data_IF_179059671348
#
_entry.id   IF_179059671348
#
_cell.length_a   1.000
_cell.length_b   1.000
_cell.length_c   1.000
_cell.angle_alpha   90.00
_cell.angle_beta   90.00
_cell.angle_gamma   90.00
#
_symmetry.space_group_name_H-M   'P 1'
#
loop_
_entity.id
_entity.type
_entity.pdbx_description
1 polymer ?
#
# COMPACT_ATOMS: atom_id res chain seq x y z
N UNK A 1 -9.29 3.98 15.32
CA UNK A 1 -9.19 3.40 14.15
C UNK A 1 -8.48 2.18 14.74
N UNK A 2 -9.18 0.78 14.86
CA UNK A 2 -8.48 -0.46 14.52
C UNK A 2 -8.43 -1.26 13.49
N UNK A 3 -7.29 -2.11 13.28
CA UNK A 3 -6.80 -2.72 12.71
C UNK A 3 -6.78 -4.16 12.87
N UNK A 4 -7.13 -5.21 12.41
CA UNK A 4 -7.19 -6.62 12.44
C UNK A 4 -5.76 -6.95 12.67
N UNK A 5 -5.46 -7.70 13.53
CA UNK A 5 -3.95 -8.39 13.67
C UNK A 5 -3.75 -9.15 12.67
N UNK A 6 -4.28 -9.98 11.77
CA UNK A 6 -3.83 -11.17 11.28
C UNK A 6 -4.69 -10.87 10.29
N UNK A 7 -3.96 -11.27 8.80
CA UNK A 7 -4.79 -11.15 7.28
C UNK A 7 -6.19 -12.13 7.53
N UNK A 8 -6.91 -11.02 6.69
CA UNK A 8 -8.24 -11.78 6.26
C UNK A 8 -8.60 -12.95 5.51
N UNK A 9 -7.40 -12.81 4.40
CA UNK A 9 -6.98 -13.35 3.23
C UNK A 9 -5.34 -13.33 2.95
N UNK A 10 -4.77 -14.74 2.90
CA UNK A 10 -3.92 -14.79 2.53
C UNK A 10 -3.34 -15.49 0.79
N UNK A 11 -3.52 -15.25 -0.02
CA UNK A 11 -2.36 -16.20 -1.17
C UNK A 11 -1.77 -15.62 -1.91
N UNK A 12 -0.37 -16.50 -1.76
CA UNK A 12 0.72 -16.25 -2.51
C UNK A 12 1.32 -14.55 -1.25
N UNK A 13 1.92 -13.74 -2.01
CA UNK A 13 2.35 -12.41 -1.40
C UNK A 13 1.09 -11.40 -1.62
N UNK A 14 0.29 -12.05 -0.98
CA UNK A 14 -0.99 -10.97 -1.42
C UNK A 14 -1.46 -10.87 0.26
N UNK A 15 -1.53 -10.06 0.97
CA UNK A 15 -2.68 -9.92 2.55
C UNK A 15 -3.52 -9.01 2.51
N UNK A 16 -4.70 -9.21 2.75
CA UNK A 16 -5.69 -8.11 3.13
C UNK A 16 -5.96 -7.98 4.70
N UNK A 17 -6.72 -7.33 4.75
CA UNK A 17 -7.22 -6.82 6.43
C UNK A 17 -8.29 -5.65 6.66
N UNK A 18 -9.23 -5.84 7.29
CA UNK A 18 -10.04 -5.70 7.70
C UNK A 18 -10.06 -4.49 8.89
N UNK A 19 -9.88 -2.91 8.40
CA UNK A 19 -10.06 -1.79 9.35
C UNK A 19 -11.42 -1.54 9.42
N UNK A 20 -11.65 -1.72 11.25
CA UNK A 20 -12.71 -1.68 11.64
C UNK A 20 -12.28 -0.64 12.76
N UNK A 21 -13.85 0.26 13.15
CA UNK A 21 -13.59 1.25 14.30
C UNK A 21 -14.67 0.94 14.81
N UNK A 22 -14.53 -0.09 16.46
CA UNK A 22 -15.50 -0.57 16.94
C UNK A 22 -15.67 -1.66 16.42
N UNK A 23 -17.37 -1.86 16.33
CA UNK A 23 -17.74 -3.28 15.68
C UNK A 23 -18.53 -2.70 14.52
N UNK A 24 -17.55 -1.80 14.10
CA UNK A 24 -17.66 -0.89 12.37
C UNK A 24 -17.22 -1.45 11.60
N UNK A 25 -17.01 -2.13 10.64
CA UNK A 25 -16.05 -2.45 9.39
C UNK A 25 -15.90 -0.59 8.76
N UNK A 26 -14.91 -0.22 8.84
CA UNK A 26 -14.60 0.93 7.76
C UNK A 26 -14.03 0.93 7.09
N UNK A 27 -12.84 0.00 6.58
CA UNK A 27 -12.14 -0.08 5.06
C UNK A 27 -11.80 -1.69 5.01
N UNK A 28 -10.76 -1.60 4.43
CA UNK A 28 -9.83 -2.69 3.71
C UNK A 28 -8.48 -2.02 3.25
N UNK A 29 -7.67 -2.65 3.71
CA UNK A 29 -6.23 -2.44 3.28
C UNK A 29 -5.58 -4.11 3.02
N UNK A 30 -4.92 -3.38 2.18
CA UNK A 30 -4.29 -5.00 1.35
C UNK A 30 -2.73 -4.65 0.96
N UNK A 31 -1.69 -5.42 1.00
CA UNK A 31 -0.27 -5.34 0.78
C UNK A 31 -0.01 -6.48 -0.13
N UNK A 32 0.46 -6.40 -1.29
CA UNK A 32 0.83 -7.03 -2.38
C UNK A 32 2.22 -7.13 -2.72
N UNK A 33 2.77 -8.24 -2.42
CA UNK A 33 4.41 -8.20 -2.92
C UNK A 33 4.60 -8.80 -3.77
N UNK A 34 5.11 -7.85 -5.13
CA UNK A 34 5.38 -8.49 -6.79
C UNK A 34 7.04 -8.90 -6.49
N UNK A 35 7.80 -10.05 -6.49
CA UNK A 35 8.76 -10.26 -6.90
C UNK A 35 9.29 -10.79 -7.91
N UNK A 36 8.96 -9.81 -8.91
CA UNK A 36 9.61 -10.16 -10.65
C UNK A 36 10.42 -9.52 -11.04
N UNK A 37 11.12 -9.85 -11.81
CA UNK A 37 12.45 -9.11 -12.58
C UNK A 37 11.86 -7.41 -13.22
N UNK A 38 11.86 -6.89 -12.15
CA UNK A 38 12.13 -5.66 -11.86
C UNK A 38 13.42 -4.79 -11.86
N UNK A 39 14.16 -4.47 -13.00
CA UNK A 39 15.48 -4.39 -12.36
C UNK A 39 15.19 -2.38 -12.49
N UNK A 40 16.13 -1.80 -11.20
CA UNK A 40 15.56 -0.53 -11.36
C UNK A 40 18.01 -0.03 -11.25
N UNK A 41 18.39 0.71 -12.28
CA UNK A 41 19.73 1.31 -11.90
C UNK A 41 20.77 -0.28 -12.73
N UNK A 42 20.37 -1.33 -13.14
CA UNK A 42 20.88 -2.62 -13.08
C UNK A 42 20.72 -3.74 -11.66
N UNK A 43 19.87 -3.38 -10.62
CA UNK A 43 19.42 -3.71 -9.14
C UNK A 43 18.12 -4.72 -9.44
N UNK A 44 18.10 -5.70 -8.91
CA UNK A 44 16.61 -6.51 -8.93
C UNK A 44 15.93 -5.85 -8.19
N UNK A 45 14.88 -5.42 -8.19
CA UNK A 45 13.60 -4.32 -7.22
C UNK A 45 12.35 -5.41 -7.20
N UNK A 46 12.51 -5.10 -6.03
CA UNK A 46 10.70 -5.67 -5.45
C UNK A 46 9.87 -4.20 -5.06
N UNK A 47 8.57 -4.97 -5.75
CA UNK A 47 7.19 -3.95 -5.79
C UNK A 47 6.35 -4.20 -4.63
N UNK A 48 6.22 -3.32 -4.17
CA UNK A 48 5.40 -3.53 -2.86
C UNK A 48 3.81 -2.51 -2.95
N UNK A 49 2.99 -2.97 -2.98
CA UNK A 49 1.95 -2.15 -3.92
C UNK A 49 1.13 -2.07 -2.06
N UNK A 50 0.25 -0.74 -1.62
CA UNK A 50 -0.44 -0.80 -0.52
C UNK A 50 -1.71 -0.40 -0.97
N UNK A 51 -2.94 -0.49 -0.76
CA UNK A 51 -4.18 0.02 -0.89
C UNK A 51 -4.82 0.37 -0.03
N UNK A 52 -5.40 1.39 0.45
CA UNK A 52 -6.90 1.42 1.45
C UNK A 52 -7.59 1.65 0.64
N UNK A 53 -8.98 1.51 1.28
CA UNK A 53 -10.38 1.80 0.79
C UNK A 53 -11.11 1.73 1.85
N UNK A 54 -11.88 2.84 2.14
CA UNK A 54 -12.89 2.54 3.13
C UNK A 54 -14.32 1.88 2.13
N UNK A 55 -15.41 1.37 3.68
CA UNK A 55 -16.25 0.61 2.85
C UNK A 55 -17.57 0.81 3.43
N UNK A 56 -18.76 0.24 3.23
CA UNK A 56 -19.78 0.61 4.05
C UNK A 56 -20.42 1.48 4.04
N UNK A 57 -20.77 1.94 5.18
CA UNK A 57 -21.06 3.47 5.62
C UNK A 57 -20.11 4.56 6.04
N UNK A 58 -18.82 3.83 6.54
CA UNK A 58 -17.90 5.04 5.91
C UNK A 58 -17.52 5.37 4.90
N UNK A 59 -17.88 4.42 3.47
CA UNK A 59 -17.57 5.00 2.47
C UNK A 59 -18.44 6.13 1.99
N UNK A 60 -19.47 6.30 2.72
CA UNK A 60 -20.60 7.23 2.00
C UNK A 60 -20.53 8.09 3.10
N UNK A 61 -19.92 8.08 3.97
CA UNK A 61 -19.56 9.76 4.75
C UNK A 61 -18.30 10.07 4.41
N UNK A 62 -17.57 9.55 4.52
CA UNK A 62 -15.67 10.17 4.22
C UNK A 62 -15.00 8.96 3.20
N UNK A 63 -15.17 9.21 2.04
CA UNK A 63 -14.58 8.52 0.40
C UNK A 63 -13.13 8.14 0.73
N UNK A 64 -12.70 6.87 0.99
CA UNK A 64 -11.16 6.73 1.01
C UNK A 64 -10.47 6.01 0.08
N UNK A 65 -9.84 6.20 -0.98
CA UNK A 65 -9.13 5.34 -1.96
C UNK A 65 -7.53 5.98 -1.99
N UNK A 66 -6.86 5.49 -1.05
CA UNK A 66 -5.44 6.07 -1.42
C UNK A 66 -4.63 4.39 -1.91
N UNK A 67 -3.41 4.84 -2.62
CA UNK A 67 -2.74 3.97 -2.92
C UNK A 67 -1.11 4.41 -2.90
N UNK A 68 -0.35 3.06 -2.47
CA UNK A 68 1.12 3.25 -2.12
C UNK A 68 1.75 2.09 -3.07
N UNK A 69 3.05 2.94 -3.95
CA UNK A 69 3.33 1.53 -4.17
C UNK A 69 4.94 2.40 -4.18
N UNK A 70 5.83 1.07 -3.65
CA UNK A 70 7.54 1.36 -3.03
C UNK A 70 7.73 0.21 -3.97
N UNK A 71 9.04 0.77 -4.55
CA UNK A 71 10.05 0.11 -5.22
C UNK A 71 11.27 -0.07 -4.43
N UNK A 72 12.20 -1.32 -3.97
CA UNK A 72 13.15 -1.33 -3.12
C UNK A 72 14.30 -2.61 -3.83
N UNK A 73 15.00 -2.58 -3.21
CA UNK A 73 16.19 -3.57 -3.57
C UNK A 73 15.99 -4.43 -3.21
N UNK A 74 15.45 -5.86 -3.76
CA UNK A 74 15.08 -7.39 -3.63
C UNK A 74 15.93 -7.64 -2.22
N UNK A 75 17.25 -7.47 -2.47
CA UNK A 75 18.49 -8.02 -1.18
C UNK A 75 18.70 -7.06 -0.12
N UNK A 76 18.71 -5.81 -0.08
CA UNK A 76 18.71 -5.08 0.86
C UNK A 76 17.41 -4.66 1.34
N UNK A 77 16.19 -4.39 0.61
CA UNK A 77 15.30 -3.83 1.27
C UNK A 77 15.60 -1.90 1.29
N UNK A 78 16.34 -1.77 0.85
CA UNK A 78 16.49 0.12 0.43
C UNK A 78 15.42 0.56 -0.51
N UNK A 79 14.82 1.50 -0.34
CA UNK A 79 13.72 1.67 -1.08
C UNK A 79 14.43 2.86 -2.19
N UNK A 80 14.10 2.38 -3.51
CA UNK A 80 14.50 3.34 -4.11
C UNK A 80 13.38 4.22 -5.07
N UNK A 81 11.99 4.01 -5.31
CA UNK A 81 11.25 5.23 -5.34
C UNK A 81 9.83 4.75 -4.80
N UNK A 82 9.21 5.81 -4.10
CA UNK A 82 8.08 5.69 -3.42
C UNK A 82 6.86 6.57 -4.63
N UNK A 83 5.78 6.13 -4.39
CA UNK A 83 5.03 6.48 -5.25
C UNK A 83 3.28 6.67 -4.48
N UNK A 84 2.95 7.73 -4.29
CA UNK A 84 1.56 7.63 -3.09
C UNK A 84 0.75 8.38 -3.49
N UNK A 85 -0.44 7.88 -4.05
CA UNK A 85 -1.95 8.90 -4.90
C UNK A 85 -2.81 8.77 -3.45
N UNK A 86 -3.33 9.83 -2.83
CA UNK A 86 -4.27 10.00 -1.95
C UNK A 86 -5.67 10.48 -2.21
N UNK A 87 -6.33 9.96 -2.09
CA UNK A 87 -7.93 10.41 -2.61
C UNK A 87 -8.83 10.51 -0.84
N UNK A 88 -9.10 11.27 -0.44
CA UNK A 88 -9.50 10.94 1.21
C UNK A 88 -10.37 12.39 1.17
N UNK A 89 -11.99 12.16 0.73
CA UNK A 89 -12.65 12.50 1.43
C UNK A 89 -12.78 13.51 -0.20
N UNK A 90 -12.22 13.44 -0.91
CA UNK A 90 -12.30 14.38 -2.18
C UNK A 90 -11.06 15.33 -2.14
N UNK A 91 -10.20 15.18 -0.94
CA UNK A 91 -9.02 15.84 -1.09
C UNK A 91 -7.82 15.03 -1.97
N UNK A 92 -7.28 15.44 -3.22
CA UNK A 92 -6.30 14.59 -3.77
C UNK A 92 -4.92 15.04 -4.18
N UNK A 93 -4.30 14.13 -3.75
CA UNK A 93 -3.12 14.26 -4.27
C UNK A 93 -1.98 13.34 -4.34
N UNK A 94 -0.63 13.29 -5.02
CA UNK A 94 -0.29 12.56 -5.58
C UNK A 94 1.18 12.77 -5.15
N UNK A 95 2.32 12.22 -4.92
CA UNK A 95 3.35 12.18 -4.18
C UNK A 95 4.63 11.16 -4.83
N UNK A 96 5.76 11.96 -5.53
CA UNK A 96 6.71 10.56 -6.10
C UNK A 96 7.98 10.91 -5.32
N UNK A 97 8.78 9.80 -4.66
CA UNK A 97 10.19 10.35 -3.86
C UNK A 97 11.06 9.07 -4.73
N UNK A 98 12.04 9.82 -5.25
CA UNK A 98 12.92 8.75 -5.84
C UNK A 98 14.17 9.13 -4.95
N UNK A 99 14.82 7.93 -4.54
CA UNK A 99 16.41 7.28 -3.72
C UNK A 99 17.27 7.76 -4.45
N UNK A 100 18.32 8.05 -4.13
CA UNK A 100 19.48 7.84 -5.04
C UNK A 100 20.40 7.34 -3.71
N UNK A 101 20.70 6.20 -3.69
CA UNK A 101 22.07 5.24 -3.07
C UNK A 101 22.95 5.79 -3.84
N UNK A 102 24.15 6.07 -3.01
CA UNK A 102 25.67 5.90 -3.54
C UNK A 102 25.88 4.43 -3.16
N UNK A 103 27.05 3.81 -4.10
CA UNK A 103 27.73 2.73 -3.56
C UNK A 103 29.22 3.21 -2.96
#
# INVERSE_FOLDING_TARGET
>A
LQFVDYPVFTKGEKLEFIVHYGIINAGIASVEIEKQDFYINGKQATKVTGIGKSIGAFDWFFKVRDSYVTYMNTETLEPYRFVRHVDEGGFVFDQEYNFNHED
#
